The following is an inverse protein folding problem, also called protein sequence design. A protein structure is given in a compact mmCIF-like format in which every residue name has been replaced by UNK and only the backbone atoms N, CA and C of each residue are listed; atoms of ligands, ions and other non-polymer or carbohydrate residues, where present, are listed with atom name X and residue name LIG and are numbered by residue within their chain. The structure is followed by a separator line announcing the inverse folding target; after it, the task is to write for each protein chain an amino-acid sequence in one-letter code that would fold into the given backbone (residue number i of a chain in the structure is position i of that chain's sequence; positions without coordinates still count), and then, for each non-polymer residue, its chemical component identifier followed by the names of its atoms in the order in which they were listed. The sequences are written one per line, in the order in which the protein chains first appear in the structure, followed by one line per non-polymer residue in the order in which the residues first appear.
data_IF_148560825983
#
_entry.id   IF_148560825983
#
_cell.length_a   1.000
_cell.length_b   1.000
_cell.length_c   1.000
_cell.angle_alpha   90.00
_cell.angle_beta   90.00
_cell.angle_gamma   90.00
#
_symmetry.space_group_name_H-M   'P 1'
#
loop_
_entity.id
_entity.type
_entity.pdbx_description
1 polymer ?
#
# COMPACT_ATOMS: atom_id res chain seq x y z
N UNK A 1 53.13 54.76 8.45
CA UNK A 1 51.96 53.89 9.13
C UNK A 1 51.41 52.44 8.26
N UNK A 2 51.72 51.32 8.96
CA UNK A 2 50.86 50.03 8.01
C UNK A 2 49.21 49.82 8.35
N UNK A 3 48.76 49.80 7.02
CA UNK A 3 47.40 49.31 7.52
C UNK A 3 47.29 47.87 8.24
N UNK A 4 46.44 48.02 9.10
CA UNK A 4 46.23 46.29 9.89
C UNK A 4 45.11 45.74 9.14
N UNK A 5 45.67 44.66 8.86
CA UNK A 5 44.47 43.47 8.27
C UNK A 5 43.62 43.15 9.26
N UNK A 6 42.52 43.24 8.87
CA UNK A 6 41.18 42.49 9.52
C UNK A 6 41.26 40.90 9.44
N UNK A 7 41.00 40.44 10.38
CA UNK A 7 40.35 39.16 10.58
C UNK A 7 40.00 38.83 9.29
N UNK A 8 40.14 37.05 9.28
CA UNK A 8 39.24 36.70 8.38
C UNK A 8 37.68 36.58 8.61
N UNK A 9 36.86 36.40 7.95
CA UNK A 9 35.69 36.61 8.54
C UNK A 9 35.27 34.53 8.52
N UNK A 10 34.67 34.65 9.81
CA UNK A 10 34.34 33.55 10.21
C UNK A 10 33.81 32.55 9.12
N UNK A 11 33.79 31.31 8.60
CA UNK A 11 32.75 30.30 7.71
C UNK A 11 32.16 29.97 8.67
N UNK A 12 30.36 30.37 7.62
CA UNK A 12 29.39 30.02 7.51
C UNK A 12 29.44 28.58 8.57
N UNK A 13 28.17 28.36 9.42
CA UNK A 13 28.09 27.37 9.86
C UNK A 13 27.99 26.28 9.04
N UNK A 14 28.50 25.05 9.08
CA UNK A 14 28.02 23.65 8.23
C UNK A 14 27.10 23.06 8.45
N UNK A 15 25.73 23.68 8.39
CA UNK A 15 24.39 23.05 8.78
C UNK A 15 24.89 21.12 8.27
N UNK A 16 24.49 20.90 9.23
CA UNK A 16 24.58 19.09 9.06
C UNK A 16 23.68 18.17 7.85
N UNK A 17 24.49 17.93 6.88
CA UNK A 17 23.54 17.39 5.97
C UNK A 17 22.88 16.06 6.44
N UNK A 18 21.58 16.09 5.76
CA UNK A 18 20.80 15.11 6.22
C UNK A 18 21.39 13.69 5.68
N UNK A 19 21.37 12.51 6.52
CA UNK A 19 21.39 11.21 5.61
C UNK A 19 21.23 11.34 4.32
N UNK A 20 21.79 10.83 3.21
CA UNK A 20 21.34 10.20 2.09
C UNK A 20 21.24 8.70 2.00
N UNK A 21 20.63 8.34 0.64
CA UNK A 21 21.06 6.99 -0.02
C UNK A 21 22.13 6.28 -0.40
N UNK A 22 22.89 5.45 0.57
CA UNK A 22 23.56 5.03 0.30
C UNK A 22 23.58 3.97 -1.42
N UNK A 23 22.41 2.95 -1.33
CA UNK A 23 21.94 2.38 -2.79
C UNK A 23 22.30 2.89 -4.17
N UNK A 24 23.04 2.35 -4.45
CA UNK A 24 23.85 3.24 -5.92
C UNK A 24 23.28 2.23 -7.27
N UNK A 25 23.16 0.55 -6.82
CA UNK A 25 23.37 -0.55 -7.92
C UNK A 25 21.81 0.25 -8.67
N UNK A 26 22.00 -0.34 -9.65
CA UNK A 26 20.46 -0.13 -11.19
C UNK A 26 19.68 -0.93 -11.55
N UNK A 27 18.63 -0.47 -11.01
CA UNK A 27 17.45 -1.42 -11.52
C UNK A 27 16.92 -1.35 -12.27
N UNK A 28 17.03 -0.48 -13.24
CA UNK A 28 16.19 -0.31 -14.77
C UNK A 28 17.84 -0.74 -15.89
N UNK A 29 17.45 -1.71 -16.85
CA UNK A 29 17.89 -1.91 -18.15
C UNK A 29 16.97 -1.68 -19.34
N UNK A 30 17.95 -1.41 -20.09
CA UNK A 30 17.77 -1.66 -21.85
C UNK A 30 17.04 -2.86 -22.31
N UNK A 31 16.56 -2.90 -23.43
CA UNK A 31 15.85 -3.92 -24.27
C UNK A 31 17.42 -4.90 -24.51
N UNK A 32 16.87 -5.82 -24.08
CA UNK A 32 18.52 -7.09 -24.32
C UNK A 32 19.92 -7.01 -23.14
N UNK A 33 19.50 -6.16 -22.50
CA UNK A 33 20.23 -6.29 -21.32
C UNK A 33 19.98 -6.63 -19.99
N UNK A 34 18.98 -7.17 -19.97
CA UNK A 34 17.85 -7.49 -18.63
C UNK A 34 19.12 -7.89 -17.71
N UNK A 35 18.62 -7.52 -15.98
CA UNK A 35 19.34 -8.06 -14.88
C UNK A 35 18.67 -9.41 -14.58
N UNK A 36 19.56 -10.13 -14.40
CA UNK A 36 19.08 -11.89 -14.09
C UNK A 36 18.41 -11.60 -12.63
N UNK A 37 16.61 -12.46 -13.04
CA UNK A 37 15.91 -12.41 -11.46
C UNK A 37 16.77 -12.42 -10.31
N UNK A 38 17.85 -13.15 -10.22
CA UNK A 38 17.73 -13.18 -8.86
C UNK A 38 18.76 -11.73 -8.55
N UNK A 39 20.03 -11.28 -9.12
CA UNK A 39 20.70 -10.29 -9.06
C UNK A 39 19.80 -9.10 -8.70
N UNK A 40 18.43 -8.93 -9.60
CA UNK A 40 17.66 -8.06 -8.99
C UNK A 40 16.64 -7.86 -7.91
N UNK A 41 16.37 -9.50 -7.77
CA UNK A 41 15.72 -9.64 -6.38
C UNK A 41 16.92 -8.94 -5.61
N UNK A 42 18.17 -9.74 -5.63
CA UNK A 42 19.30 -9.24 -4.40
C UNK A 42 19.10 -7.55 -3.93
N UNK A 43 19.25 -7.12 -4.78
CA UNK A 43 19.31 -5.43 -5.19
C UNK A 43 18.19 -4.68 -4.71
N UNK A 44 16.91 -5.07 -5.11
CA UNK A 44 15.45 -4.76 -4.37
C UNK A 44 15.44 -5.31 -2.75
N UNK A 45 16.09 -6.06 -2.35
CA UNK A 45 16.52 -6.73 -1.06
C UNK A 45 16.95 -5.50 -0.23
N UNK A 46 18.13 -5.36 -0.84
CA UNK A 46 19.04 -4.37 -0.16
C UNK A 46 18.33 -3.09 -0.34
N UNK A 47 17.90 -2.98 -1.71
CA UNK A 47 17.19 -1.34 -1.43
C UNK A 47 16.01 -1.35 -0.41
N UNK A 48 15.28 -2.04 -0.11
CA UNK A 48 14.25 -2.78 0.43
C UNK A 48 14.75 -2.50 2.72
N UNK A 49 15.81 -2.95 2.49
CA UNK A 49 16.32 -2.79 3.57
C UNK A 49 16.82 -1.55 3.86
N UNK A 50 17.60 -1.28 3.43
CA UNK A 50 18.02 0.73 3.66
C UNK A 50 17.22 1.75 3.07
N UNK A 51 15.80 1.90 2.71
CA UNK A 51 14.76 2.33 2.68
C UNK A 51 13.93 2.58 4.03
N UNK A 52 13.51 1.18 4.55
CA UNK A 52 12.86 1.00 6.04
C UNK A 52 13.80 1.17 6.95
N UNK A 53 15.04 1.70 6.89
CA UNK A 53 15.79 2.03 8.34
C UNK A 53 15.98 4.03 8.21
N UNK A 54 15.18 4.58 6.63
CA UNK A 54 15.32 5.74 6.83
C UNK A 54 14.44 6.25 7.55
N UNK A 55 14.29 7.38 8.06
CA UNK A 55 13.46 8.24 9.19
C UNK A 55 12.50 9.93 7.59
N UNK A 56 11.66 10.34 7.64
CA UNK A 56 11.24 11.05 7.04
C UNK A 56 11.32 12.44 7.19
N UNK A 57 12.22 12.65 8.45
CA UNK A 57 12.98 14.11 8.87
C UNK A 57 14.08 14.05 8.90
N UNK A 58 14.75 13.09 9.06
CA UNK A 58 16.08 13.07 9.15
C UNK A 58 16.46 12.52 7.61
N UNK A 59 15.88 12.76 6.40
CA UNK A 59 16.56 11.78 5.26
C UNK A 59 16.44 13.06 4.18
N UNK A 60 17.57 13.53 3.26
CA UNK A 60 17.71 14.01 2.31
C UNK A 60 16.48 13.51 1.30
N UNK A 61 15.50 14.12 0.88
CA UNK A 61 14.62 13.28 -0.18
C UNK A 61 15.24 13.62 -1.39
N UNK A 62 16.16 14.40 -1.59
CA UNK A 62 16.82 14.51 -2.95
C UNK A 62 17.16 13.35 -3.30
N UNK A 63 17.93 12.72 -2.29
CA UNK A 63 18.73 11.26 -2.71
C UNK A 63 17.87 10.29 -3.05
N UNK A 64 16.64 10.28 -3.19
CA UNK A 64 15.42 8.93 -3.52
C UNK A 64 15.41 9.05 -4.98
N UNK A 65 15.60 10.61 -5.55
CA UNK A 65 15.26 10.43 -7.16
C UNK A 65 15.25 9.63 -7.63
N UNK A 66 16.52 9.11 -8.40
CA UNK A 66 16.86 8.86 -8.68
C UNK A 66 16.17 6.86 -8.46
N UNK A 67 16.58 6.37 -7.40
CA UNK A 67 15.89 5.30 -7.35
C UNK A 67 13.88 4.92 -7.50
N UNK A 68 13.77 5.94 -6.60
CA UNK A 68 12.35 6.50 -7.11
C UNK A 68 11.74 6.09 -8.62
N UNK A 69 12.49 7.11 -9.19
CA UNK A 69 12.15 6.61 -10.93
C UNK A 69 12.36 5.49 -11.88
N UNK A 70 13.82 4.56 -10.94
CA UNK A 70 13.69 3.65 -11.76
C UNK A 70 12.57 2.75 -11.50
N UNK A 71 12.52 2.61 -9.93
CA UNK A 71 11.29 1.38 -9.33
C UNK A 71 9.80 1.92 -10.09
N UNK A 72 9.78 3.00 -10.96
CA UNK A 72 8.28 3.05 -11.45
C UNK A 72 8.45 2.82 -13.28
N UNK A 73 9.65 1.52 -13.37
CA UNK A 73 9.97 1.32 -14.67
C UNK A 73 8.73 0.47 -14.97
N UNK A 74 8.09 0.35 -15.86
CA UNK A 74 7.33 -0.78 -16.21
C UNK A 74 7.81 -2.37 -16.34
N UNK A 75 8.90 -2.76 -16.73
CA UNK A 75 9.82 -3.83 -16.40
C UNK A 75 9.84 -4.15 -15.10
N UNK A 76 9.49 -3.40 -14.07
CA UNK A 76 9.72 -3.53 -12.46
C UNK A 76 8.45 -4.06 -12.27
N UNK A 77 6.84 -2.96 -12.69
CA UNK A 77 5.67 -2.87 -12.35
C UNK A 77 5.43 -4.17 -12.25
N UNK A 78 5.61 -4.44 -13.75
CA UNK A 78 4.95 -5.06 -15.01
C UNK A 78 5.64 -6.48 -15.06
N UNK A 79 6.45 -6.90 -14.12
CA UNK A 79 7.91 -8.11 -14.21
C UNK A 79 7.25 -9.41 -13.80
N UNK A 80 7.53 -10.16 -14.78
CA UNK A 80 6.97 -11.91 -14.91
C UNK A 80 6.71 -12.45 -13.28
N UNK A 81 8.32 -11.98 -12.59
CA UNK A 81 8.41 -12.97 -11.22
C UNK A 81 7.64 -12.09 -10.34
N UNK A 82 7.11 -12.43 -9.43
CA UNK A 82 6.23 -12.08 -8.34
C UNK A 82 7.16 -11.52 -7.23
N UNK A 83 8.28 -11.97 -6.91
CA UNK A 83 9.02 -11.77 -5.81
C UNK A 83 9.70 -10.13 -6.23
N UNK A 84 9.72 -10.04 -7.40
CA UNK A 84 10.16 -8.91 -7.81
C UNK A 84 9.44 -7.76 -7.55
N UNK A 85 8.04 -7.58 -8.35
CA UNK A 85 6.70 -7.32 -7.74
C UNK A 85 6.62 -6.53 -6.36
N UNK A 86 6.89 -7.93 -5.45
CA UNK A 86 6.90 -7.57 -3.81
C UNK A 86 7.71 -6.67 -3.39
N UNK A 87 9.09 -7.04 -3.91
CA UNK A 87 10.36 -6.07 -3.05
C UNK A 87 10.41 -4.79 -4.03
N UNK A 88 9.99 -4.58 -4.67
CA UNK A 88 9.37 -3.57 -5.75
C UNK A 88 8.25 -2.82 -5.18
N UNK A 89 7.31 -3.31 -4.68
CA UNK A 89 6.29 -2.99 -4.30
C UNK A 89 6.69 -1.85 -2.80
N UNK A 90 7.56 -3.19 -1.87
CA UNK A 90 7.59 -2.62 -0.88
C UNK A 90 8.52 -1.09 -1.03
N UNK A 91 9.94 -0.81 -1.85
CA UNK A 91 10.56 0.05 -1.72
C UNK A 91 9.54 1.40 -2.60
N UNK A 92 8.94 1.12 -3.18
CA UNK A 92 7.41 2.30 -3.20
C UNK A 92 6.55 2.77 -2.14
N UNK A 93 6.24 1.55 -1.13
CA UNK A 93 5.81 2.35 -0.42
C UNK A 93 6.44 2.82 0.87
N UNK A 94 7.45 2.68 0.99
CA UNK A 94 9.05 3.12 2.04
C UNK A 94 9.12 4.87 0.86
N UNK A 95 8.65 5.01 -0.39
CA UNK A 95 9.32 6.00 -0.96
C UNK A 95 8.13 6.91 -0.43
N UNK A 96 7.35 6.47 -0.38
CA UNK A 96 5.85 6.87 -0.40
C UNK A 96 5.67 7.95 1.15
N UNK A 97 6.20 7.30 1.90
CA UNK A 97 5.90 6.93 3.59
C UNK A 97 7.49 8.42 3.58
N UNK A 98 8.46 7.82 3.23
CA UNK A 98 10.19 9.21 3.41
C UNK A 98 9.31 10.55 2.96
N UNK A 99 8.77 10.33 1.76
CA UNK A 99 8.14 11.48 0.86
C UNK A 99 7.54 11.84 1.45
N UNK A 100 6.41 11.74 2.04
CA UNK A 100 5.40 12.34 2.59
C UNK A 100 5.59 13.64 3.02
N UNK A 101 4.60 15.06 2.62
CA UNK A 101 3.37 15.00 1.94
C UNK A 101 3.35 14.84 0.57
N UNK A 102 4.82 15.66 0.14
CA UNK A 102 5.18 15.65 -1.36
C UNK A 102 5.78 14.23 -2.28
N UNK A 103 5.29 13.26 -1.84
CA UNK A 103 5.57 12.26 -3.15
C UNK A 103 6.37 12.51 -4.29
N UNK A 104 7.19 12.03 -5.22
CA UNK A 104 8.35 12.16 -6.14
C UNK A 104 7.66 11.24 -7.46
N UNK A 105 6.42 10.94 -7.63
CA UNK A 105 5.86 10.90 -8.60
C UNK A 105 4.64 11.59 -9.02
N UNK A 106 4.81 11.45 -10.70
CA UNK A 106 3.62 12.13 -11.16
C UNK A 106 2.54 11.48 -11.18
N UNK A 107 1.25 12.26 -11.51
CA UNK A 107 -0.15 11.50 -11.73
C UNK A 107 0.37 10.25 -12.50
N UNK A 108 0.91 10.01 -13.14
CA UNK A 108 0.84 8.70 -14.26
C UNK A 108 1.51 7.67 -13.50
N UNK A 109 2.60 8.04 -12.85
CA UNK A 109 3.21 7.09 -11.64
C UNK A 109 2.68 6.67 -10.56
N UNK A 110 1.67 7.25 -10.53
CA UNK A 110 1.16 7.20 -9.08
C UNK A 110 0.07 6.38 -9.44
N UNK A 111 -0.54 6.43 -10.70
CA UNK A 111 -1.76 5.15 -11.31
C UNK A 111 -1.04 4.18 -11.17
N UNK A 112 0.44 3.92 -12.06
CA UNK A 112 0.84 2.69 -12.07
C UNK A 112 1.39 1.86 -10.96
N UNK A 113 1.55 2.52 -9.89
CA UNK A 113 2.26 2.18 -8.69
C UNK A 113 0.89 1.33 -8.16
N UNK A 114 -0.22 2.32 -7.90
CA UNK A 114 -1.52 1.68 -7.26
C UNK A 114 -2.07 0.66 -8.24
N UNK A 115 -1.97 0.52 -9.50
CA UNK A 115 -2.42 -0.28 -10.14
C UNK A 115 -1.86 -1.74 -9.73
N UNK A 116 -0.12 -1.82 -9.47
CA UNK A 116 0.36 -2.62 -9.43
C UNK A 116 -0.28 -3.22 -7.60
N UNK A 117 -0.10 -2.21 -6.61
CA UNK A 117 -1.18 -2.66 -5.57
C UNK A 117 -2.33 -3.20 -5.11
N UNK A 118 -3.25 -2.63 -6.13
CA UNK A 118 -4.37 -3.14 -5.94
C UNK A 118 -4.59 -4.61 -6.94
N UNK A 119 -3.82 -4.53 -7.78
CA UNK A 119 -3.83 -6.03 -9.27
C UNK A 119 -3.41 -6.89 -8.82
N UNK A 120 -2.01 -6.64 -8.08
CA UNK A 120 -1.18 -7.85 -7.60
C UNK A 120 -0.64 -8.47 -6.27
N UNK A 121 -0.62 -7.35 -5.53
CA UNK A 121 -0.05 -7.36 -3.89
C UNK A 121 -0.94 -7.45 -2.93
N UNK A 122 -1.91 -6.47 -3.13
CA UNK A 122 -2.80 -6.41 -1.91
C UNK A 122 -3.72 -7.65 -2.08
N UNK A 123 -4.09 -8.50 -3.67
CA UNK A 123 -4.52 -9.37 -3.65
C UNK A 123 -4.25 -10.96 -3.06
N UNK A 124 -2.70 -10.87 -3.16
CA UNK A 124 -1.61 -12.08 -3.18
C UNK A 124 -1.92 -12.13 -1.29
N UNK A 125 -2.67 -11.39 -0.80
CA UNK A 125 -2.98 -11.34 1.42
C UNK A 125 -3.77 -12.61 1.41
N UNK A 126 -4.82 -12.72 0.06
CA UNK A 126 -5.61 -14.32 0.23
C UNK A 126 -4.63 -15.50 0.58
N UNK A 127 -3.80 -15.61 0.76
CA UNK A 127 -2.80 -16.58 0.40
C UNK A 127 -1.35 -16.34 1.37
N UNK A 128 -2.00 -16.62 2.57
CA UNK A 128 -0.91 -16.03 4.17
C UNK A 128 0.05 -17.03 3.84
N UNK A 129 0.38 -18.01 2.93
CA UNK A 129 1.56 -19.27 1.98
C UNK A 129 2.48 -18.70 1.71
N UNK A 130 2.22 -17.78 0.64
CA UNK A 130 2.62 -16.94 -0.34
C UNK A 130 4.10 -16.58 0.25
N UNK A 131 5.48 -17.29 -0.35
CA UNK A 131 6.49 -16.64 -0.24
C UNK A 131 6.68 -15.45 -0.15
N UNK A 132 6.15 -14.63 -0.19
CA UNK A 132 6.40 -12.97 -0.58
C UNK A 132 5.40 -12.27 0.68
N UNK A 133 4.53 -13.00 1.39
CA UNK A 133 3.78 -12.84 2.55
C UNK A 133 4.31 -11.61 3.29
N UNK A 134 5.37 -11.41 3.61
CA UNK A 134 5.86 -10.42 4.95
C UNK A 134 5.86 -9.19 3.69
N UNK A 135 6.39 -9.21 2.37
CA UNK A 135 6.21 -8.00 1.70
C UNK A 135 4.97 -7.79 1.71
N UNK A 136 4.21 -8.36 1.11
CA UNK A 136 2.62 -7.97 0.85
C UNK A 136 2.13 -7.09 2.36
N UNK A 137 1.90 -7.97 3.72
CA UNK A 137 1.96 -7.35 4.50
C UNK A 137 2.23 -6.09 4.87
N UNK A 138 3.67 -6.38 4.66
CA UNK A 138 4.35 -4.81 4.77
C UNK A 138 3.99 -3.77 4.01
N UNK A 139 3.50 -3.59 2.95
CA UNK A 139 2.67 -2.87 1.82
C UNK A 139 1.49 -2.32 2.67
N UNK A 140 0.72 -3.80 3.16
CA UNK A 140 -0.86 -3.49 3.42
C UNK A 140 -0.63 -2.26 4.73
N UNK A 141 0.26 -2.56 6.18
CA UNK A 141 0.25 -2.26 6.74
C UNK A 141 1.17 -0.86 6.86
N UNK A 142 2.23 -0.48 6.12
CA UNK A 142 2.48 1.10 5.46
C UNK A 142 1.52 1.39 4.96
N UNK A 143 0.72 1.23 3.95
CA UNK A 143 -0.43 1.95 3.44
C UNK A 143 -1.36 2.58 4.47
N UNK A 144 -1.79 1.38 5.46
CA UNK A 144 -2.77 1.57 6.58
C UNK A 144 -2.42 2.91 7.27
N UNK A 145 -1.10 2.83 8.12
CA UNK A 145 -0.60 3.43 9.32
C UNK A 145 -0.17 4.88 8.64
N UNK A 146 0.49 4.90 7.39
CA UNK A 146 1.26 6.66 6.47
C UNK A 146 -0.31 6.86 6.19
N UNK A 147 -1.42 5.97 5.59
CA UNK A 147 -2.76 6.30 4.93
C UNK A 147 -2.07 7.22 3.57
N UNK A 148 -0.91 6.67 3.07
CA UNK A 148 -0.48 7.18 1.26
C UNK A 148 -1.42 6.17 0.60
N UNK A 149 -2.78 5.57 1.14
CA UNK A 149 -3.85 4.94 0.12
C UNK A 149 -4.95 5.95 -0.64
N UNK A 150 -5.03 7.23 0.41
CA UNK A 150 -5.71 7.55 -0.29
C UNK A 150 -5.21 8.27 -1.64
N UNK A 151 -3.57 8.58 -1.66
CA UNK A 151 -3.65 9.62 -3.09
C UNK A 151 -3.88 8.30 -4.39
N UNK A 152 -4.66 7.20 -4.37
CA UNK A 152 -5.36 6.72 -5.23
C UNK A 152 -6.94 7.73 -5.58
N UNK A 153 -7.53 8.64 -4.38
CA UNK A 153 -8.74 9.36 -5.01
C UNK A 153 -8.27 10.35 -6.03
N UNK A 154 -6.64 10.50 -6.14
CA UNK A 154 -6.36 11.95 -7.42
C UNK A 154 -5.78 10.80 -8.14
N UNK A 155 -5.40 10.05 -8.47
CA UNK A 155 -4.99 9.43 -9.72
C UNK A 155 -6.31 9.22 -11.19
N UNK A 156 -6.04 9.34 -12.17
CA UNK A 156 -6.71 8.81 -13.49
C UNK A 156 -6.89 7.46 -13.23
N UNK A 157 -8.36 7.20 -13.56
CA UNK A 157 -9.52 5.62 -13.17
C UNK A 157 -9.40 5.09 -11.87
N UNK A 158 -9.26 6.44 -10.82
CA UNK A 158 -9.32 5.79 -9.97
C UNK A 158 -10.65 4.87 -9.08
N UNK A 159 -11.85 5.35 -9.96
CA UNK A 159 -13.21 4.64 -9.74
C UNK A 159 -12.99 3.41 -9.47
N UNK A 160 -12.28 2.53 -11.19
CA UNK A 160 -12.15 1.53 -10.93
C UNK A 160 -11.02 0.97 -10.42
N UNK A 161 -10.27 1.27 -9.49
CA UNK A 161 -9.01 1.16 -8.65
C UNK A 161 -9.72 0.95 -7.23
N UNK A 162 -10.51 1.94 -6.84
CA UNK A 162 -11.08 1.89 -5.59
C UNK A 162 -12.01 0.81 -5.63
N UNK A 163 -12.85 0.11 -7.07
CA UNK A 163 -14.14 -0.60 -7.06
C UNK A 163 -13.28 -2.16 -6.65
N UNK A 164 -12.15 -2.46 -7.74
CA UNK A 164 -11.39 -3.36 -7.31
C UNK A 164 -11.07 -3.62 -5.72
N UNK A 165 -10.45 -2.57 -5.02
CA UNK A 165 -9.64 -2.61 -3.87
C UNK A 165 -10.90 -3.26 -2.71
N UNK A 166 -11.99 -2.69 -2.99
CA UNK A 166 -13.25 -3.19 -1.82
C UNK A 166 -13.57 -4.47 -2.27
N UNK A 167 -13.52 -4.59 -3.34
CA UNK A 167 -14.46 -6.20 -3.81
C UNK A 167 -13.01 -6.98 -3.44
N UNK A 168 -11.55 -6.53 -3.91
CA UNK A 168 -10.30 -8.01 -3.06
C UNK A 168 -10.65 -8.09 -1.56
N UNK A 169 -11.00 -6.69 -0.74
CA UNK A 169 -10.52 -6.74 0.52
C UNK A 169 -12.06 -7.40 0.96
N UNK A 170 -13.28 -7.60 0.76
CA UNK A 170 -14.05 -7.74 1.19
C UNK A 170 -14.44 -9.28 1.06
N UNK A 171 -13.69 -9.66 -0.30
CA UNK A 171 -13.75 -11.12 -0.77
C UNK A 171 -12.66 -11.62 0.64
N UNK A 172 -12.02 -11.23 0.48
CA UNK A 172 -10.63 -11.82 1.89
C UNK A 172 -11.25 -12.06 2.95
N UNK A 173 -11.90 -11.09 3.43
CA UNK A 173 -12.24 -11.14 5.02
C UNK A 173 -13.33 -11.48 4.71
N UNK A 174 -14.42 -11.59 3.98
CA UNK A 174 -15.53 -12.68 4.11
C UNK A 174 -15.03 -14.28 4.13
N UNK A 175 -13.78 -14.76 3.78
CA UNK A 175 -13.24 -16.05 3.09
C UNK A 175 -13.76 -16.30 1.65
N UNK A 176 -14.64 -15.54 0.93
CA UNK A 176 -14.62 -16.39 -0.77
C UNK A 176 -13.58 -16.17 -1.57
N UNK A 177 -12.17 -15.81 -1.35
CA UNK A 177 -10.73 -15.80 -1.60
C UNK A 177 -10.56 -16.85 -0.83
N UNK A 178 -10.46 -18.15 -1.86
CA UNK A 178 -10.04 -19.50 -0.75
C UNK A 178 -8.01 -19.32 -0.93
N UNK A 179 -7.68 -19.32 0.26
CA UNK A 179 -6.39 -19.53 0.78
C UNK A 179 -6.09 -20.81 0.24
N UNK A 180 -4.81 -20.98 -0.99
CA UNK A 180 -4.51 -21.91 -1.24
C UNK A 180 -4.52 -23.25 -0.41
N UNK A 181 -3.97 -22.90 0.70
CA UNK A 181 -3.91 -23.46 2.46
C UNK A 181 -5.04 -24.47 2.99
N UNK A 182 -6.17 -23.33 2.95
CA UNK A 182 -6.96 -23.26 4.06
C UNK A 182 -6.13 -22.32 5.17
N UNK A 183 -5.19 -21.77 5.28
CA UNK A 183 -4.94 -20.97 6.48
C UNK A 183 -5.61 -19.55 6.71
N UNK A 184 -5.98 -19.49 7.96
CA UNK A 184 -6.86 -18.23 7.85
C UNK A 184 -6.02 -16.66 7.73
N UNK A 185 -7.06 -16.06 7.36
CA UNK A 185 -6.35 -14.81 7.29
C UNK A 185 -5.76 -13.99 8.50
N UNK A 186 -4.60 -13.62 8.88
CA UNK A 186 -3.99 -12.76 10.67
C UNK A 186 -5.30 -11.83 10.83
N UNK A 187 -5.39 -11.61 11.85
CA UNK A 187 -6.20 -10.81 12.67
C UNK A 187 -5.86 -9.29 12.21
N UNK A 188 -4.15 -9.29 12.29
CA UNK A 188 -3.33 -8.22 11.83
C UNK A 188 -3.76 -7.80 10.23
N UNK A 189 -3.81 -8.52 9.49
CA UNK A 189 -3.99 -8.56 7.86
C UNK A 189 -5.74 -7.58 7.72
N UNK A 190 -6.45 -8.46 8.12
CA UNK A 190 -7.83 -7.87 8.67
C UNK A 190 -8.28 -6.95 8.94
N UNK A 191 -7.31 -6.17 10.23
CA UNK A 191 -7.09 -5.15 10.89
C UNK A 191 -7.16 -4.00 9.55
N UNK A 192 -5.76 -3.70 9.47
CA UNK A 192 -5.03 -3.17 8.82
C UNK A 192 -5.73 -2.95 7.29
N UNK A 193 -6.42 -3.67 6.32
CA UNK A 193 -7.50 -4.00 5.35
C UNK A 193 -8.42 -2.55 5.34
N UNK A 194 -9.50 -3.15 7.19
CA UNK A 194 -10.53 -2.46 7.93
C UNK A 194 -9.94 -0.91 7.44
N UNK A 195 -8.64 -0.80 8.04
CA UNK A 195 -8.42 0.76 8.30
C UNK A 195 -8.18 1.61 7.01
N UNK A 196 -7.65 0.97 5.49
CA UNK A 196 -7.56 1.24 4.54
C UNK A 196 -9.14 1.57 4.21
N UNK A 197 -9.77 1.11 4.35
CA UNK A 197 -11.46 0.79 3.38
C UNK A 197 -12.06 2.25 4.31
N UNK A 198 -11.94 2.33 5.78
CA UNK A 198 -12.34 3.28 6.36
C UNK A 198 -11.63 4.91 5.90
N UNK A 199 -10.42 4.65 5.73
CA UNK A 199 -9.30 6.16 5.17
C UNK A 199 -10.24 6.13 3.87
N UNK A 200 -10.67 5.49 3.36
CA UNK A 200 -10.57 6.14 1.50
C UNK A 200 -12.16 6.27 1.81
N UNK A 201 -12.97 5.79 2.55
CA UNK A 201 -14.65 6.19 2.94
C UNK A 201 -14.23 7.55 3.39
N UNK A 202 -13.63 8.04 4.34
CA UNK A 202 -13.87 9.21 5.21
C UNK A 202 -13.21 10.50 3.93
N UNK A 203 -11.91 9.57 3.51
CA UNK A 203 -11.13 11.17 3.16
C UNK A 203 -11.40 11.45 1.26
N UNK A 204 -12.37 9.85 0.91
CA UNK A 204 -12.65 10.24 -0.85
C UNK A 204 -13.67 11.40 -0.92
N UNK A 205 -13.38 12.05 -1.57
CA UNK A 205 -14.73 13.18 -2.15
C UNK A 205 -16.13 12.56 -2.36
N UNK A 206 -15.81 11.69 -3.02
CA UNK A 206 -17.06 11.06 -3.69
C UNK A 206 -16.41 9.35 -3.74
N UNK A 207 -17.01 8.61 -3.21
CA UNK A 207 -17.29 7.29 -3.59
C UNK A 207 -18.08 6.97 -4.71
N UNK A 208 -17.54 5.87 -5.40
CA UNK A 208 -18.15 5.52 -7.09
C UNK A 208 -19.74 4.62 -6.43
N UNK A 209 -20.57 4.97 -7.65
CA UNK A 209 -22.15 3.95 -6.66
C UNK A 209 -21.77 2.28 -6.73
N UNK A 210 -21.12 1.72 -7.45
CA UNK A 210 -20.43 0.51 -7.23
C UNK A 210 -20.06 0.31 -5.85
N UNK A 211 -18.95 0.90 -5.58
CA UNK A 211 -18.46 0.81 -4.22
C UNK A 211 -19.13 0.80 -3.08
N UNK A 212 -20.17 1.74 -3.19
CA UNK A 212 -21.62 1.85 -2.00
C UNK A 212 -22.15 0.78 -2.24
N UNK A 213 -22.46 0.00 -3.42
CA UNK A 213 -23.37 -0.87 -3.48
C UNK A 213 -22.67 -2.28 -2.93
N UNK A 214 -21.24 -2.55 -3.22
CA UNK A 214 -20.63 -3.39 -2.50
C UNK A 214 -20.60 -2.87 -1.22
N UNK A 215 -20.32 -2.00 -0.70
CA UNK A 215 -20.40 -1.93 1.06
C UNK A 215 -21.95 -2.31 1.39
N UNK A 216 -22.89 -2.19 1.32
CA UNK A 216 -24.20 -2.13 1.17
C UNK A 216 -24.57 -3.78 0.96
N UNK A 217 -24.12 -4.44 0.19
CA UNK A 217 -24.13 -6.00 0.05
C UNK A 217 -23.51 -6.83 1.19
N UNK A 218 -22.52 -5.96 1.67
CA UNK A 218 -21.79 -6.81 2.96
C UNK A 218 -22.96 -7.14 4.01
N UNK A 219 -23.38 -6.10 4.35
CA UNK A 219 -24.77 -6.03 5.28
C UNK A 219 -25.83 -6.89 5.09
N UNK A 220 -26.25 -6.87 4.01
CA UNK A 220 -26.85 -7.86 3.62
C UNK A 220 -26.77 -9.44 3.95
N UNK A 221 -25.59 -9.49 3.50
CA UNK A 221 -25.19 -10.72 3.53
C UNK A 221 -24.50 -10.94 5.04
N UNK A 222 -24.14 -10.48 6.13
CA UNK A 222 -24.06 -10.26 7.15
C UNK A 222 -25.92 -10.58 8.16
N UNK A 223 -26.41 -9.78 7.68
CA UNK A 223 -27.73 -10.48 8.47
C UNK A 223 -28.80 -11.43 7.99
N UNK A 224 -28.08 -12.16 6.73
CA UNK A 224 -28.85 -13.24 5.79
C UNK A 224 -27.84 -14.64 6.66
N UNK A 225 -26.77 -14.31 7.12
CA UNK A 225 -26.34 -15.83 7.67
C UNK A 225 -25.95 -15.25 9.59
N UNK A 226 -26.65 -13.95 9.72
CA UNK A 226 -27.32 -14.19 11.00
C UNK A 226 -28.33 -14.93 11.51
N UNK A 227 -29.45 -15.00 10.32
CA UNK A 227 -30.59 -15.84 10.29
C UNK A 227 -30.69 -16.91 10.12
N UNK A 228 -29.18 -17.58 9.54
CA UNK A 228 -29.03 -18.83 9.36
C UNK A 228 -28.70 -19.81 10.65
N UNK A 229 -28.01 -18.46 11.25
CA UNK A 229 -27.35 -19.06 12.84
C UNK A 229 -28.33 -19.47 14.00
N UNK A 230 -28.70 -18.40 14.18
CA UNK A 230 -30.69 -18.67 14.80
C UNK A 230 -31.47 -20.04 14.97
N UNK A 231 -31.57 -20.59 13.27
CA UNK A 231 -32.14 -21.55 13.45
C UNK A 231 -31.48 -23.05 13.88
N UNK A 232 -29.81 -22.57 14.57
CA UNK A 232 -29.40 -23.74 14.72
C UNK A 232 -28.96 -24.30 16.71
N UNK A 233 -29.69 -22.77 17.19
CA UNK A 233 -29.56 -23.29 18.91
C UNK A 233 -30.08 -21.89 19.84
N UNK A 234 -31.39 -22.37 20.34
CA UNK A 234 -32.37 -21.30 21.16
C UNK A 234 -31.90 -20.30 21.81
N UNK A 235 -31.40 -19.15 21.77
CA UNK A 235 -31.78 -18.24 22.96
C UNK A 235 -31.96 -17.05 22.49
N UNK A 236 -33.02 -16.70 22.50
CA UNK A 236 -33.72 -15.34 21.83
C UNK A 236 -33.36 -14.23 23.17
N UNK A 237 -32.40 -13.26 22.73
CA UNK A 237 -31.71 -12.26 23.54
C UNK A 237 -33.05 -10.88 23.03
N UNK A 238 -34.10 -10.90 24.16
CA UNK A 238 -35.20 -9.77 23.65
C UNK A 238 -34.87 -8.25 23.11
N UNK A 239 -33.59 -7.96 22.67
CA UNK A 239 -32.57 -6.27 22.20
C UNK A 239 -32.74 -6.10 21.26
N UNK A 240 -33.17 -7.38 20.12
CA UNK A 240 -33.23 -6.67 18.72
C UNK A 240 -34.47 -7.02 17.72
N UNK A 241 -35.31 -6.82 18.87
CA UNK A 241 -36.49 -6.61 18.04
C UNK A 241 -37.27 -5.37 16.89
N UNK A 242 -36.25 -4.60 16.73
CA UNK A 242 -36.29 -2.76 16.13
C UNK A 242 -36.02 -3.07 14.61
N UNK A 243 -36.16 -4.40 13.70
CA UNK A 243 -35.19 -4.13 12.32
C UNK A 243 -36.00 -5.68 11.57
N UNK A 244 -37.72 -5.97 12.01
CA UNK A 244 -38.80 -6.40 11.14
C UNK A 244 -38.59 -5.65 10.23
N UNK A 245 -38.80 -5.79 8.33
CA UNK A 245 -39.80 -5.51 7.66
C UNK A 245 -41.48 -5.86 8.31
N UNK A 246 -41.80 -4.29 8.31
CA UNK A 246 -43.71 -4.62 8.32
C UNK A 246 -44.06 -4.91 7.51
N UNK A 247 -44.42 -5.84 6.88
CA UNK A 247 -45.24 -6.30 5.17
C UNK A 247 -46.52 -5.14 5.39
N UNK A 248 -46.44 -4.72 4.83
CA UNK A 248 -47.81 -3.58 4.71
C UNK A 248 -48.93 -4.66 4.41
N UNK A 249 -50.15 -4.54 4.53
CA UNK A 249 -51.24 -5.17 4.44
C UNK A 249 -51.85 -5.56 2.74
#
# INVERSE_FOLDING_TARGET
MAPRRAPPAAAPPVEPSLPTLIFDEPLSWRAGKAIPTAELLRRLGALATELAELDQEETDKASLGKVAKELCSPNLLGHKDRGVRAFAAACLVDVLKICAPDAPFTPTQLKDIFTLFVTSILPALSDPSNAYNTQHMYVLTSLAEVKSVVLITDVNNADALLLHLFTIFFDIVSGSAKASTGEQLSKNAEFHMNEILVTLVDEAPTLPTEVIDIIVAQFLRAAATGKAKQNGDSKTDDKQSTLEMKELP
#
